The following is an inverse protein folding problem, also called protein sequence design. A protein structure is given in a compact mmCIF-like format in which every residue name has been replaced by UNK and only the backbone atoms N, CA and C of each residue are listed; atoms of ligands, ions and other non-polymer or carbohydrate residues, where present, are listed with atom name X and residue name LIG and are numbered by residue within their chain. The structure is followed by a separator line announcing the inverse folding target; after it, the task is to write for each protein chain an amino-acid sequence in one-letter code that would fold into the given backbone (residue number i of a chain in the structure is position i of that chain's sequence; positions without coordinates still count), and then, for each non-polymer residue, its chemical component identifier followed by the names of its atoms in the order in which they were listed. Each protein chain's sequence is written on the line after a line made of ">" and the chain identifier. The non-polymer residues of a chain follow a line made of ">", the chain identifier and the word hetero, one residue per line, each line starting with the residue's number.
data_IF_710051534885
#
_entry.id   IF_710051534885
#
_cell.length_a   1.000
_cell.length_b   1.000
_cell.length_c   1.000
_cell.angle_alpha   90.00
_cell.angle_beta   90.00
_cell.angle_gamma   90.00
#
_symmetry.space_group_name_H-M   'P 1'
#
loop_
_entity.id
_entity.type
_entity.pdbx_description
1 polymer ?
#
# COMPACT_ATOMS: atom_id res chain seq x y z
N UNK A 1 8.24 16.77 -4.00
CA UNK A 1 7.83 16.02 -2.80
C UNK A 1 8.09 14.78 -3.04
N UNK A 2 8.63 14.46 -2.38
CA UNK A 2 8.57 12.74 -2.72
C UNK A 2 7.63 11.71 -2.14
N UNK A 3 7.15 10.69 -2.63
CA UNK A 3 6.00 10.29 -1.88
C UNK A 3 6.55 8.81 -1.21
N UNK A 4 5.80 8.37 -0.23
CA UNK A 4 5.80 7.46 0.56
C UNK A 4 5.62 5.99 -0.45
N UNK A 5 6.57 5.04 -0.32
CA UNK A 5 6.77 4.20 -0.72
C UNK A 5 7.03 2.45 0.15
N UNK A 6 5.92 1.49 -0.29
CA UNK A 6 6.39 0.72 0.34
C UNK A 6 6.49 -0.73 -0.59
N UNK A 7 7.60 -1.40 -0.44
CA UNK A 7 7.64 -2.62 -1.64
C UNK A 7 6.88 -3.82 -0.85
N UNK A 8 6.54 -4.91 -2.09
CA UNK A 8 6.10 -6.08 -1.54
C UNK A 8 6.50 -7.12 -2.40
N UNK A 9 6.52 -8.39 -2.42
CA UNK A 9 7.05 -9.28 -3.01
C UNK A 9 6.33 -10.21 -3.46
N UNK A 10 6.21 -10.47 -5.11
CA UNK A 10 5.56 -11.28 -6.13
C UNK A 10 6.12 -12.73 -6.39
N UNK A 11 4.86 -13.50 -6.97
CA UNK A 11 6.27 -14.85 -6.93
C UNK A 11 7.38 -15.21 -7.51
N UNK A 12 7.68 -14.28 -8.97
CA UNK A 12 8.47 -13.71 -9.30
C UNK A 12 9.03 -12.36 -9.41
N UNK A 13 9.09 -11.59 -8.07
CA UNK A 13 9.92 -10.20 -8.12
C UNK A 13 9.49 -9.46 -6.98
N UNK A 14 9.70 -8.25 -6.89
CA UNK A 14 9.07 -7.30 -6.43
C UNK A 14 8.49 -6.21 -7.29
N UNK A 15 7.44 -5.66 -6.21
CA UNK A 15 6.68 -4.34 -6.75
C UNK A 15 6.47 -3.21 -5.56
N UNK A 16 6.31 -2.66 -5.69
CA UNK A 16 6.19 -0.78 -5.22
C UNK A 16 4.87 -0.48 -5.12
N UNK A 17 3.83 -0.06 -3.89
CA UNK A 17 2.80 0.48 -4.04
C UNK A 17 3.43 2.25 -3.55
N UNK A 18 3.20 3.12 -3.68
CA UNK A 18 3.50 4.56 -3.58
C UNK A 18 1.86 5.27 -2.68
N UNK A 19 2.09 6.13 -2.18
CA UNK A 19 1.37 7.26 -1.60
C UNK A 19 1.61 8.59 -1.23
N UNK A 20 1.10 9.91 -1.63
CA UNK A 20 1.54 11.01 -1.27
C UNK A 20 1.59 10.95 0.07
N UNK A 21 2.64 11.92 0.54
CA UNK A 21 3.03 11.85 1.75
C UNK A 21 1.74 12.52 2.79
N UNK A 22 0.90 13.98 2.12
CA UNK A 22 -0.10 14.42 2.38
C UNK A 22 -1.46 14.30 2.01
N UNK A 23 -1.55 12.84 1.82
CA UNK A 23 -2.55 12.02 1.53
C UNK A 23 -3.77 11.53 2.95
N UNK A 24 -3.04 11.39 3.85
CA UNK A 24 -3.59 10.82 4.87
C UNK A 24 -3.28 11.70 6.41
N UNK A 25 -3.95 11.98 7.23
CA UNK A 25 -3.64 12.66 8.26
C UNK A 25 -3.69 11.96 9.71
N UNK A 26 -2.74 12.36 10.94
CA UNK A 26 -2.95 12.00 12.18
C UNK A 26 -4.47 11.76 13.04
N UNK A 27 -5.32 10.65 12.78
CA UNK A 27 -6.89 10.48 13.70
C UNK A 27 -7.59 10.28 11.99
N UNK A 28 -7.56 10.20 10.66
CA UNK A 28 -8.24 9.79 9.70
C UNK A 28 -8.58 7.84 9.85
N UNK A 29 -9.83 7.88 9.31
CA UNK A 29 -10.13 6.87 9.27
C UNK A 29 -10.70 6.20 7.89
N UNK A 30 -9.67 5.18 7.45
CA UNK A 30 -8.78 4.42 6.27
C UNK A 30 -9.84 3.74 5.55
N UNK A 31 -10.34 3.70 4.57
CA UNK A 31 -11.39 2.49 4.08
C UNK A 31 -10.28 1.70 3.02
N UNK A 32 -9.84 0.71 2.91
CA UNK A 32 -8.92 0.76 1.70
C UNK A 32 -10.19 -0.44 1.28
N UNK A 33 -9.99 -0.14 -0.27
CA UNK A 33 -11.44 -1.22 -1.21
C UNK A 33 -9.97 -1.77 -2.04
N UNK A 34 -10.16 -3.24 -2.04
CA UNK A 34 -9.67 -3.81 -3.64
C UNK A 34 -10.50 -5.25 -3.51
N UNK A 35 -10.50 -5.35 -5.41
CA UNK A 35 -11.67 -5.81 -6.42
C UNK A 35 -11.36 -7.35 -6.11
N UNK A 36 -10.49 -7.84 -6.01
CA UNK A 36 -9.83 -8.82 -5.79
C UNK A 36 -8.60 -9.38 -4.89
N UNK A 37 -9.07 -9.89 -3.67
CA UNK A 37 -7.84 -10.03 -2.77
C UNK A 37 -7.39 -11.65 -3.15
N UNK A 38 -5.60 -11.74 -3.43
CA UNK A 38 -5.47 -12.83 -4.17
C UNK A 38 -4.73 -13.61 -3.17
N UNK A 39 -3.26 -13.01 -2.61
CA UNK A 39 -2.41 -13.49 -1.55
C UNK A 39 -2.61 -12.86 -0.19
N UNK A 40 -3.19 -11.39 0.40
CA UNK A 40 -3.18 -10.77 0.96
C UNK A 40 -1.44 -9.73 0.96
N UNK A 41 -0.67 -10.05 0.16
CA UNK A 41 0.73 -9.37 0.74
C UNK A 41 0.59 -7.73 0.23
N UNK A 42 -0.52 -7.25 -0.92
CA UNK A 42 -0.88 -5.75 -0.63
C UNK A 42 -1.76 -4.95 0.79
N UNK A 43 -1.73 -6.25 1.78
CA UNK A 43 -2.76 -5.18 2.83
C UNK A 43 -1.11 -5.68 4.01
N UNK A 44 -0.31 -6.10 4.14
CA UNK A 44 0.60 -6.92 4.86
C UNK A 44 1.60 -5.59 5.31
N UNK A 45 1.97 -4.30 4.29
CA UNK A 45 2.72 -3.50 4.60
C UNK A 45 2.18 -2.74 6.26
N UNK A 46 2.68 -3.19 6.78
CA UNK A 46 2.20 -1.95 8.37
C UNK A 46 3.22 -1.85 9.67
#
# INVERSE_FOLDING_TARGET
>A
MKPLLESYELEYGTDQLEIHVDAIKAGDKVLVVDDLLATGGTIEAT
#
